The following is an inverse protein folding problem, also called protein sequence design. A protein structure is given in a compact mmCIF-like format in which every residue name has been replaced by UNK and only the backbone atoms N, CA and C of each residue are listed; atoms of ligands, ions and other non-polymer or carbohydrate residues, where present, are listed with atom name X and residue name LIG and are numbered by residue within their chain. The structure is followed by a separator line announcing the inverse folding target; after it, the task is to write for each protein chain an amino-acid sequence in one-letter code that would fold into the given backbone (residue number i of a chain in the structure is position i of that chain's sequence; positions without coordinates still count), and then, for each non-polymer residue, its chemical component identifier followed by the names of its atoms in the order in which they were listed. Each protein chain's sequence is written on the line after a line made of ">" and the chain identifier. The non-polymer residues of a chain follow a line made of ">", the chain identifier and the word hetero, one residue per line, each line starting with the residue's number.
data_IF_405941847492
#
_entry.id   IF_405941847492
#
_cell.length_a   1.000
_cell.length_b   1.000
_cell.length_c   1.000
_cell.angle_alpha   90.00
_cell.angle_beta   90.00
_cell.angle_gamma   90.00
#
_symmetry.space_group_name_H-M   'P 1'
#
loop_
_entity.id
_entity.type
_entity.pdbx_description
1 polymer ?
#
# COMPACT_ATOMS: atom_id res chain seq x y z
N UNK A 1 1.10 -20.50 3.01
CA UNK A 1 0.54 -19.91 1.61
C UNK A 1 -0.59 -20.86 1.24
N UNK A 2 -1.84 -20.55 1.18
CA UNK A 2 -2.93 -21.37 0.84
C UNK A 2 -2.63 -21.71 -0.41
N UNK A 3 -3.24 -23.13 -0.60
CA UNK A 3 -3.10 -23.96 -2.12
C UNK A 3 -4.42 -23.43 -2.42
N UNK A 4 -4.80 -23.88 -4.04
CA UNK A 4 -6.26 -23.53 -4.42
C UNK A 4 -6.80 -24.62 -3.88
N UNK A 5 -7.05 -25.55 -3.76
CA UNK A 5 -7.59 -26.57 -2.85
C UNK A 5 -7.88 -26.21 -1.64
N UNK A 6 -7.36 -25.20 -0.72
CA UNK A 6 -7.71 -25.13 0.62
C UNK A 6 -8.74 -23.89 0.88
N UNK A 7 -9.59 -23.42 -0.30
CA UNK A 7 -10.46 -22.48 -0.17
C UNK A 7 -11.82 -22.79 -0.93
N UNK A 8 -12.31 -22.86 0.27
CA UNK A 8 -13.94 -22.88 -0.26
C UNK A 8 -14.94 -21.90 -0.20
N UNK A 9 -16.25 -21.37 -0.87
CA UNK A 9 -16.42 -20.68 -1.23
C UNK A 9 -18.18 -20.76 -0.87
N UNK A 10 -18.85 -20.41 0.19
CA UNK A 10 -20.22 -20.70 0.52
C UNK A 10 -20.92 -18.81 -0.15
N UNK A 11 -21.98 -19.32 -0.73
CA UNK A 11 -22.95 -17.89 -1.32
C UNK A 11 -24.56 -18.65 -0.56
N UNK A 12 -24.49 -17.22 0.35
CA UNK A 12 -26.00 -17.87 1.19
C UNK A 12 -25.98 -18.72 2.01
N UNK A 13 -24.81 -18.77 2.72
CA UNK A 13 -25.05 -20.48 3.50
C UNK A 13 -24.51 -21.66 2.64
N UNK A 14 -24.96 -21.78 1.43
CA UNK A 14 -24.72 -23.00 0.31
C UNK A 14 -23.11 -23.36 0.05
N UNK A 15 -22.61 -24.24 -0.43
CA UNK A 15 -21.01 -23.88 -1.07
C UNK A 15 -21.29 -23.72 -2.31
N UNK A 16 -20.40 -23.22 -2.91
CA UNK A 16 -20.87 -22.88 -4.37
C UNK A 16 -18.95 -23.17 -4.75
N UNK A 17 -19.21 -24.49 -5.18
CA UNK A 17 -18.32 -24.87 -6.45
C UNK A 17 -17.48 -23.58 -7.40
N UNK A 18 -16.07 -23.25 -7.65
CA UNK A 18 -16.06 -22.67 -7.95
C UNK A 18 -14.27 -22.98 -8.33
N UNK A 19 -13.35 -22.26 -9.39
CA UNK A 19 -11.93 -22.45 -9.99
C UNK A 19 -11.58 -21.40 -9.53
N UNK A 20 -10.38 -21.48 -8.37
CA UNK A 20 -9.25 -20.58 -7.94
C UNK A 20 -8.43 -20.81 -8.79
N UNK A 21 -7.62 -19.23 -9.01
CA UNK A 21 -6.51 -19.36 -10.18
C UNK A 21 -6.24 -18.13 -9.53
N UNK A 22 -4.84 -17.74 -9.72
CA UNK A 22 -3.82 -16.33 -9.38
C UNK A 22 -4.07 -15.62 -10.40
N UNK A 23 -3.71 -14.36 -10.52
CA UNK A 23 -3.97 -13.57 -11.09
C UNK A 23 -2.81 -13.23 -12.61
N UNK A 24 -1.92 -13.83 -12.58
CA UNK A 24 -1.29 -14.52 -13.89
C UNK A 24 -1.46 -15.84 -14.38
N UNK A 25 -2.41 -16.33 -13.90
CA UNK A 25 -3.08 -17.88 -14.48
C UNK A 25 -2.65 -19.07 -14.72
N UNK A 26 -1.54 -19.02 -13.57
CA UNK A 26 0.36 -19.77 -13.24
C UNK A 26 -0.64 -20.85 -12.24
N UNK A 27 -1.29 -20.11 -11.11
CA UNK A 27 -1.24 -20.93 -10.04
C UNK A 27 -0.54 -21.04 -9.66
N UNK A 28 0.67 -20.55 -8.88
CA UNK A 28 1.55 -20.42 -8.18
C UNK A 28 1.07 -20.22 -6.73
N UNK A 29 1.84 -20.59 -5.40
CA UNK A 29 1.88 -20.08 -4.07
C UNK A 29 1.77 -18.57 -4.29
N UNK A 30 0.71 -18.15 -3.91
CA UNK A 30 1.02 -16.04 -3.50
C UNK A 30 -0.16 -16.12 -2.58
N UNK A 31 -0.39 -14.65 -2.68
CA UNK A 31 -1.27 -13.88 -1.61
C UNK A 31 -2.48 -13.67 -2.33
N UNK A 32 -2.81 -13.73 -3.46
CA UNK A 32 -4.34 -13.07 -3.89
C UNK A 32 -4.52 -14.66 -4.79
N UNK A 33 -5.87 -14.60 -4.79
CA UNK A 33 -6.62 -16.24 -5.50
C UNK A 33 -8.61 -15.61 -5.86
N UNK A 34 -8.36 -15.62 -7.36
CA UNK A 34 -9.51 -15.04 -7.95
C UNK A 34 -10.18 -16.17 -8.05
N UNK A 35 -11.63 -16.31 -8.12
CA UNK A 35 -12.81 -17.18 -8.70
C UNK A 35 -13.69 -16.45 -9.58
N UNK A 36 -13.99 -16.82 -10.78
CA UNK A 36 -15.63 -16.26 -11.36
C UNK A 36 -16.87 -16.73 -10.79
N UNK A 37 -17.61 -15.42 -9.99
CA UNK A 37 -18.67 -16.21 -10.01
C UNK A 37 -19.76 -16.04 -10.88
N UNK A 38 -20.46 -17.37 -11.31
CA UNK A 38 -21.23 -18.18 -11.76
C UNK A 38 -23.02 -17.09 -11.38
N UNK A 39 -23.60 -16.77 -12.67
CA UNK A 39 -24.67 -15.62 -13.03
C UNK A 39 -26.06 -16.23 -11.83
N UNK A 40 -25.86 -17.56 -10.98
CA UNK A 40 -27.10 -18.47 -10.17
C UNK A 40 -26.49 -17.57 -9.35
N UNK A 41 -25.15 -17.05 -8.66
CA UNK A 41 -25.16 -16.45 -7.12
C UNK A 41 -25.21 -15.18 -7.18
N UNK A 42 -25.59 -14.54 -8.20
CA UNK A 42 -25.77 -12.97 -8.04
C UNK A 42 -27.35 -13.00 -8.48
N UNK A 43 -28.66 -13.34 -8.38
CA UNK A 43 -30.33 -13.31 -8.53
C UNK A 43 -30.34 -12.05 -7.79
N UNK A 44 -31.36 -11.40 -9.09
CA UNK A 44 -32.09 -9.94 -8.40
C UNK A 44 -33.01 -10.05 -7.37
N UNK A 45 -33.70 -11.10 -7.01
CA UNK A 45 -34.94 -11.72 -6.12
C UNK A 45 -34.36 -11.24 -4.86
N UNK A 46 -33.08 -11.19 -4.08
CA UNK A 46 -32.79 -10.86 -3.15
C UNK A 46 -32.30 -9.43 -2.90
N UNK A 47 -32.31 -9.09 -1.95
CA UNK A 47 -31.45 -7.51 -1.13
C UNK A 47 -30.10 -7.71 -1.20
N UNK A 48 -29.77 -8.72 -0.84
CA UNK A 48 -28.39 -8.96 -0.48
C UNK A 48 -28.09 -9.99 -0.69
N UNK A 49 -26.96 -10.53 -0.96
CA UNK A 49 -25.73 -11.75 -0.76
C UNK A 49 -24.53 -11.55 0.23
N UNK A 50 -24.77 -12.75 0.52
CA UNK A 50 -23.75 -12.98 1.50
C UNK A 50 -22.62 -14.07 0.98
N UNK A 51 -21.03 -14.18 0.70
CA UNK A 51 -20.05 -14.67 0.35
C UNK A 51 -19.22 -14.83 1.51
N UNK A 52 -19.18 -16.15 1.85
CA UNK A 52 -17.96 -16.74 2.71
C UNK A 52 -17.26 -17.30 2.59
N UNK A 53 -15.71 -16.92 2.61
CA UNK A 53 -14.46 -17.55 2.34
C UNK A 53 -13.94 -18.65 3.34
N UNK A 54 -13.83 -19.35 3.26
CA UNK A 54 -13.51 -20.33 4.47
C UNK A 54 -11.57 -21.31 3.87
N UNK A 55 -10.55 -20.83 4.26
CA UNK A 55 -9.43 -21.44 4.51
C UNK A 55 -9.24 -22.65 5.15
N UNK A 56 -9.35 -23.72 4.88
CA UNK A 56 -9.39 -25.18 5.62
C UNK A 56 -7.79 -25.40 6.07
N UNK A 57 -6.85 -24.70 4.88
CA UNK A 57 -5.47 -25.05 5.62
C UNK A 57 -5.07 -24.58 7.31
N UNK A 58 -5.92 -23.00 7.50
CA UNK A 58 -5.13 -22.25 8.41
C UNK A 58 -6.69 -22.34 9.35
N UNK A 59 -7.52 -22.75 9.28
CA UNK A 59 -8.94 -22.78 9.91
C UNK A 59 -9.43 -21.23 10.03
N UNK A 60 -9.49 -20.49 9.37
CA UNK A 60 -9.99 -18.83 8.70
C UNK A 60 -11.32 -18.86 8.02
N UNK A 61 -11.54 -17.67 8.16
CA UNK A 61 -12.91 -17.84 7.47
C UNK A 61 -13.38 -16.01 7.76
N UNK A 62 -13.61 -15.55 6.06
CA UNK A 62 -14.00 -14.40 6.16
C UNK A 62 -15.36 -14.13 5.24
N UNK A 63 -16.75 -13.16 5.37
CA UNK A 63 -17.39 -12.99 5.09
C UNK A 63 -17.72 -11.94 4.50
N UNK A 64 -18.41 -11.51 3.48
CA UNK A 64 -18.86 -9.79 2.99
C UNK A 64 -20.07 -10.23 2.20
N UNK A 65 -20.79 -9.21 1.95
CA UNK A 65 -22.40 -8.92 1.89
C UNK A 65 -22.09 -7.96 0.64
N UNK A 66 -22.74 -8.46 -0.22
CA UNK A 66 -23.05 -7.81 -1.51
C UNK A 66 -24.24 -7.59 -1.42
N UNK A 67 -25.03 -6.14 -1.30
CA UNK A 67 -26.64 -5.39 -1.71
C UNK A 67 -26.67 -5.25 -2.87
N UNK A 68 -28.21 -5.36 -2.90
CA UNK A 68 -28.23 -5.17 -4.15
C UNK A 68 -28.84 -3.78 -4.76
N UNK A 69 -27.98 -3.28 -6.09
CA UNK A 69 -27.68 -2.01 -6.50
C UNK A 69 -26.11 -1.87 -6.00
N UNK A 70 -25.77 -2.23 -5.21
CA UNK A 70 -23.73 -1.91 -5.23
C UNK A 70 -23.43 -3.04 -6.12
N UNK A 71 -22.23 -2.14 -6.48
CA UNK A 71 -21.27 -3.09 -7.38
C UNK A 71 -20.39 -4.22 -6.77
N UNK A 72 -19.80 -3.95 -5.86
CA UNK A 72 -18.79 -3.80 -4.42
C UNK A 72 -19.04 -4.58 -3.12
N UNK A 73 -18.60 -5.73 -2.37
CA UNK A 73 -18.87 -5.41 -1.09
C UNK A 73 -17.86 -6.58 -0.74
N UNK A 74 -17.02 -6.23 0.64
CA UNK A 74 -15.80 -6.00 0.73
C UNK A 74 -15.73 -6.74 2.36
N UNK A 75 -14.90 -7.41 2.68
CA UNK A 75 -14.20 -7.57 4.65
C UNK A 75 -12.79 -7.37 3.92
N UNK A 76 -12.32 -6.66 4.93
CA UNK A 76 -10.71 -6.35 4.74
C UNK A 76 -10.54 -6.03 6.04
N UNK A 77 -9.20 -6.88 6.79
CA UNK A 77 -8.58 -6.62 7.97
C UNK A 77 -8.14 -5.35 8.15
N UNK A 78 -8.15 -4.39 9.33
CA UNK A 78 -7.80 -3.43 9.46
C UNK A 78 -6.34 -2.99 9.88
N UNK A 79 -5.93 -2.24 8.88
CA UNK A 79 -4.15 -2.82 9.39
C UNK A 79 -4.24 -1.90 10.73
N UNK A 80 -4.82 -0.93 11.22
CA UNK A 80 -4.87 -0.13 12.52
C UNK A 80 -5.10 -1.22 13.34
N UNK A 81 -6.14 -1.45 13.11
CA UNK A 81 -6.52 -2.61 14.51
C UNK A 81 -5.88 -3.64 14.69
N UNK A 82 -5.59 -4.08 13.68
CA UNK A 82 -4.81 -5.67 13.95
C UNK A 82 -3.03 -5.20 13.74
N UNK A 83 -2.78 -4.06 13.75
CA UNK A 83 -1.16 -3.30 14.11
C UNK A 83 -0.37 -3.96 13.41
N UNK A 84 -0.48 -4.13 11.87
CA UNK A 84 0.10 -5.23 11.02
C UNK A 84 1.29 -4.90 10.72
N UNK A 85 2.08 -3.29 10.62
CA UNK A 85 2.72 -2.77 10.91
C UNK A 85 3.38 -2.43 12.36
N UNK A 86 2.79 -2.59 13.52
CA UNK A 86 3.74 -2.01 14.39
C UNK A 86 3.12 -3.51 15.69
N UNK A 87 3.94 -3.73 16.70
CA UNK A 87 3.67 -4.17 17.85
C UNK A 87 3.05 -3.65 18.62
N UNK A 88 1.98 -4.18 19.13
CA UNK A 88 0.88 -4.03 20.47
C UNK A 88 1.83 -3.55 21.74
N UNK A 89 1.80 -2.49 21.90
CA UNK A 89 2.27 -1.63 22.89
C UNK A 89 1.39 -1.62 24.48
N UNK A 90 1.78 -2.22 24.93
CA UNK A 90 1.23 -2.08 26.55
C UNK A 90 1.63 -0.79 27.11
N UNK A 91 0.60 -0.01 28.16
CA UNK A 91 1.32 1.43 28.76
C UNK A 91 2.70 1.59 29.51
N UNK A 92 3.23 0.13 29.73
CA UNK A 92 4.13 0.00 30.36
C UNK A 92 5.78 -0.36 29.51
N UNK A 93 5.29 -0.96 28.48
CA UNK A 93 6.43 -1.06 26.98
C UNK A 93 6.33 0.56 26.23
N UNK A 94 5.17 0.87 26.18
CA UNK A 94 5.50 2.52 26.13
C UNK A 94 5.95 3.34 26.30
N UNK A 95 5.95 3.18 28.17
CA UNK A 95 6.37 4.18 28.75
C UNK A 95 8.19 3.40 28.86
N UNK A 96 8.75 2.52 28.54
CA UNK A 96 9.96 2.00 28.63
C UNK A 96 10.53 2.76 27.08
N UNK A 97 10.14 2.19 26.21
CA UNK A 97 10.76 2.67 24.63
C UNK A 97 10.71 3.80 24.89
N UNK A 98 9.43 5.03 25.24
CA UNK A 98 10.02 6.29 25.33
C UNK A 98 11.39 6.73 25.78
N UNK A 99 11.44 6.19 27.30
CA UNK A 99 12.79 6.02 28.04
C UNK A 99 13.93 6.21 27.24
N UNK A 100 13.96 5.19 26.80
CA UNK A 100 15.13 4.68 25.60
C UNK A 100 15.37 5.65 24.37
N UNK A 101 14.21 5.99 23.66
CA UNK A 101 14.34 6.79 22.82
C UNK A 101 14.81 8.15 23.10
N UNK A 102 14.66 8.97 24.49
CA UNK A 102 15.12 9.86 24.87
C UNK A 102 16.69 9.73 25.57
N UNK A 103 16.65 8.32 25.71
CA UNK A 103 18.68 7.96 26.19
C UNK A 103 18.98 8.03 24.89
N UNK A 104 18.42 7.24 23.80
CA UNK A 104 19.63 7.11 22.83
C UNK A 104 19.57 8.85 22.22
N UNK A 105 18.64 9.40 22.39
CA UNK A 105 19.15 11.11 21.68
C UNK A 105 20.25 11.77 22.44
N UNK A 106 20.33 11.69 24.00
CA UNK A 106 20.97 11.92 24.59
C UNK A 106 22.54 11.37 24.30
N UNK A 107 22.63 9.65 23.96
CA UNK A 107 23.58 9.46 23.39
C UNK A 107 24.39 10.12 22.27
N UNK A 108 23.50 10.27 20.88
CA UNK A 108 23.57 10.68 19.87
C UNK A 108 24.23 12.24 20.11
N UNK A 109 23.94 13.31 21.23
CA UNK A 109 24.46 13.91 21.32
C UNK A 109 26.24 14.15 21.95
N UNK A 110 26.44 12.92 22.40
CA UNK A 110 27.84 12.63 22.88
C UNK A 110 28.56 11.96 21.49
N UNK A 111 28.01 11.06 20.74
CA UNK A 111 28.40 10.28 19.45
C UNK A 111 27.49 10.05 18.39
N UNK A 112 27.52 11.46 17.10
CA UNK A 112 26.72 12.23 16.70
C UNK A 112 26.62 10.70 15.03
N UNK A 113 27.74 10.62 15.17
CA UNK A 113 27.93 9.70 13.92
C UNK A 113 28.22 8.14 13.93
N UNK A 114 27.65 7.77 15.56
CA UNK A 114 27.17 6.32 15.79
C UNK A 114 25.61 5.83 15.29
N UNK A 115 26.53 5.51 14.18
CA UNK A 115 25.19 4.59 13.30
C UNK A 115 24.50 3.47 14.01
N UNK A 116 24.63 2.93 14.86
CA UNK A 116 23.46 2.11 16.01
C UNK A 116 22.31 2.59 16.43
N UNK A 117 23.03 3.77 17.22
CA UNK A 117 22.28 4.67 17.61
C UNK A 117 20.89 5.43 16.91
N UNK A 118 21.50 6.40 15.68
CA UNK A 118 20.68 6.59 14.21
C UNK A 118 19.43 5.66 14.56
N UNK A 119 20.02 4.57 14.34
CA UNK A 119 19.32 3.41 13.85
C UNK A 119 18.20 2.71 14.66
N UNK A 120 19.03 2.80 16.20
CA UNK A 120 17.89 2.82 17.07
C UNK A 120 16.85 3.57 17.77
N UNK A 121 17.13 4.85 17.16
CA UNK A 121 16.18 5.65 17.35
C UNK A 121 15.10 5.79 16.49
N UNK A 122 15.26 5.46 14.51
CA UNK A 122 14.57 5.54 13.87
C UNK A 122 13.70 4.18 14.32
N UNK A 123 14.27 3.47 14.78
CA UNK A 123 12.96 1.93 14.98
C UNK A 123 12.40 1.97 16.52
N UNK A 124 12.79 2.90 17.02
CA UNK A 124 12.26 3.10 18.34
C UNK A 124 10.82 4.34 18.03
N UNK A 125 11.40 5.32 17.01
CA UNK A 125 10.15 6.13 16.90
C UNK A 125 9.11 5.49 16.05
N UNK A 126 9.43 4.62 15.20
CA UNK A 126 8.78 3.47 14.44
C UNK A 126 7.78 2.63 15.17
N UNK A 127 8.00 1.90 16.31
CA UNK A 127 7.47 1.39 17.28
C UNK A 127 6.44 2.19 18.05
N UNK A 128 6.95 2.76 18.40
CA UNK A 128 5.64 4.19 19.60
C UNK A 128 4.87 4.64 18.59
N UNK A 129 5.04 5.39 17.59
CA UNK A 129 4.44 6.20 16.83
C UNK A 129 5.27 6.84 15.56
N UNK A 130 4.66 5.56 14.28
CA UNK A 130 4.49 5.77 12.99
C UNK A 130 4.34 7.28 12.40
N UNK A 131 3.47 7.93 12.67
CA UNK A 131 2.72 9.03 11.66
C UNK A 131 2.93 10.45 12.71
N UNK A 132 3.21 10.17 13.52
CA UNK A 132 3.77 11.30 14.61
C UNK A 132 4.99 11.89 14.64
N UNK A 133 6.24 10.52 14.23
CA UNK A 133 7.36 10.63 14.24
C UNK A 133 8.15 10.59 12.68
N UNK A 134 7.32 10.81 12.19
CA UNK A 134 7.20 10.99 10.34
C UNK A 134 8.85 11.71 9.96
N UNK A 135 8.17 12.54 10.28
CA UNK A 135 9.04 14.03 10.20
C UNK A 135 10.49 14.36 10.70
N UNK A 136 10.35 13.36 11.93
CA UNK A 136 11.74 13.38 12.51
C UNK A 136 12.15 12.15 12.05
N UNK A 137 11.82 11.14 11.93
CA UNK A 137 12.60 10.24 11.59
C UNK A 137 13.09 9.80 9.92
N UNK A 138 12.49 10.27 9.21
CA UNK A 138 12.95 11.33 7.80
C UNK A 138 14.45 11.60 7.67
N UNK A 139 14.37 12.78 9.08
CA UNK A 139 15.89 13.90 9.61
C UNK A 139 16.64 12.70 9.93
N UNK A 140 16.57 11.93 10.33
CA UNK A 140 17.55 10.61 10.66
C UNK A 140 17.92 9.97 9.65
N UNK A 141 16.65 9.35 9.07
CA UNK A 141 17.50 8.26 7.86
C UNK A 141 18.36 9.63 6.99
N UNK A 142 17.99 10.42 6.91
CA UNK A 142 19.67 11.66 5.85
C UNK A 142 20.89 11.68 6.74
N UNK A 143 20.48 11.58 8.27
CA UNK A 143 21.82 11.74 8.92
C UNK A 143 22.44 10.19 8.98
N UNK A 144 21.47 9.06 9.49
CA UNK A 144 22.41 7.56 8.96
C UNK A 144 22.73 7.64 8.05
N UNK A 145 22.60 7.62 7.25
CA UNK A 145 22.78 7.61 5.03
C UNK A 145 23.92 8.80 5.29
N UNK A 146 24.32 9.76 5.71
CA UNK A 146 25.83 10.23 5.77
C UNK A 146 26.34 9.53 6.45
N UNK A 147 26.03 9.16 7.73
CA UNK A 147 27.03 8.28 8.64
C UNK A 147 27.46 7.19 8.22
N UNK A 148 26.93 6.53 7.23
CA UNK A 148 26.98 4.88 6.55
C UNK A 148 26.63 4.82 5.44
N UNK A 149 27.62 5.48 4.34
CA UNK A 149 27.41 5.86 2.81
C UNK A 149 26.86 4.50 2.48
N UNK A 150 27.91 3.06 2.86
CA UNK A 150 27.90 1.92 2.46
C UNK A 150 26.41 1.82 2.66
N UNK A 151 25.69 1.54 3.41
CA UNK A 151 24.21 0.99 3.51
C UNK A 151 23.59 1.83 2.52
N UNK A 152 23.37 2.78 1.85
CA UNK A 152 22.71 3.71 1.31
C UNK A 152 21.51 3.41 0.93
N UNK A 153 22.01 2.12 -0.26
CA UNK A 153 20.49 1.97 -1.07
C UNK A 153 19.74 1.17 0.02
N UNK A 154 20.25 -0.05 0.86
CA UNK A 154 19.12 -0.38 2.21
C UNK A 154 18.45 0.52 2.90
N UNK A 155 18.90 1.70 3.03
CA UNK A 155 18.30 2.64 3.90
C UNK A 155 17.42 3.34 2.92
N UNK A 156 17.47 3.89 1.52
CA UNK A 156 16.27 4.38 1.11
C UNK A 156 15.09 3.27 0.81
N UNK A 157 15.84 2.08 0.98
CA UNK A 157 14.46 0.67 0.78
C UNK A 157 13.50 0.68 2.05
N UNK A 158 14.43 1.10 3.06
CA UNK A 158 13.94 0.90 4.41
C UNK A 158 13.09 2.09 4.64
N UNK A 159 13.54 3.26 4.28
CA UNK A 159 13.22 4.98 4.02
C UNK A 159 11.32 4.55 3.61
N UNK A 160 11.69 3.77 2.17
CA UNK A 160 10.33 3.51 1.35
C UNK A 160 9.58 2.81 1.67
N UNK A 161 9.71 1.77 2.45
CA UNK A 161 8.91 0.90 3.28
C UNK A 161 7.82 1.41 4.20
N UNK A 162 8.95 2.42 5.53
CA UNK A 162 8.02 2.92 6.25
C UNK A 162 7.18 4.09 5.72
N UNK A 163 7.24 4.68 4.61
CA UNK A 163 6.77 6.36 3.92
C UNK A 163 5.22 5.08 3.38
N UNK A 164 5.45 4.01 2.79
CA UNK A 164 4.46 3.09 2.49
C UNK A 164 3.48 2.60 3.28
N UNK A 165 3.93 1.61 4.38
CA UNK A 165 2.98 1.68 5.73
C UNK A 165 2.59 3.11 6.06
N UNK A 166 3.04 4.14 6.13
CA UNK A 166 2.20 5.49 6.69
C UNK A 166 1.41 6.18 6.06
N UNK A 167 1.15 5.95 4.74
CA UNK A 167 0.47 6.14 3.37
C UNK A 167 -1.02 5.30 3.91
N UNK A 168 -0.39 4.08 4.29
CA UNK A 168 -1.60 2.82 4.14
C UNK A 168 -2.18 3.43 5.48
N UNK A 169 -1.74 3.65 6.30
CA UNK A 169 -2.48 3.84 8.20
C UNK A 169 -3.11 5.13 7.82
N UNK A 170 -2.83 6.37 7.18
CA UNK A 170 -3.43 7.61 6.70
C UNK A 170 -4.39 7.35 5.99
N UNK A 171 -4.52 6.33 4.67
CA UNK A 171 -5.59 6.03 4.19
C UNK A 171 -6.75 5.25 4.74
N UNK A 172 -5.67 4.59 5.64
CA UNK A 172 -7.71 3.96 6.46
C UNK A 172 -8.17 4.77 7.64
N UNK A 173 -7.28 5.40 8.32
CA UNK A 173 -7.59 6.84 9.40
C UNK A 173 -8.46 7.49 8.68
N UNK A 174 -8.18 7.77 7.57
CA UNK A 174 -9.31 8.50 6.46
C UNK A 174 -10.24 7.93 5.64
N UNK A 175 -10.53 6.33 6.32
CA UNK A 175 -11.17 5.94 5.31
C UNK A 175 -11.26 5.71 3.91
N UNK A 176 -10.37 5.98 3.14
CA UNK A 176 -10.21 6.16 1.50
C UNK A 176 -9.96 5.49 1.03
N UNK A 177 -9.87 5.64 -0.52
CA UNK A 177 -9.46 4.19 -1.56
C UNK A 177 -8.31 5.20 -2.25
N UNK A 178 -7.85 5.93 -2.14
CA UNK A 178 -7.20 6.82 -2.51
C UNK A 178 -5.27 6.91 -2.03
N UNK A 179 -4.26 6.13 -2.61
CA UNK A 179 -3.17 6.53 -1.76
C UNK A 179 -2.28 7.61 -2.88
N UNK A 180 -1.33 8.48 -2.31
CA UNK A 180 -0.64 9.70 -2.57
C UNK A 180 0.68 8.89 -2.08
N UNK A 181 1.48 8.47 -2.97
CA UNK A 181 2.72 8.07 -2.57
C UNK A 181 3.65 9.30 -3.63
N UNK A 182 3.35 10.44 -4.12
CA UNK A 182 3.97 11.35 -5.11
C UNK A 182 5.00 11.43 -4.46
N UNK A 183 6.45 12.24 -5.13
CA UNK A 183 7.45 13.08 -4.85
C UNK A 183 8.03 12.39 -3.59
N UNK A 184 7.84 11.41 -3.10
CA UNK A 184 8.47 10.63 -1.76
C UNK A 184 9.70 10.06 -1.77
N UNK A 185 10.79 10.08 -3.10
CA UNK A 185 11.62 8.91 -3.55
C UNK A 185 11.83 8.01 -3.18
N UNK A 186 10.85 7.53 -3.42
CA UNK A 186 10.58 5.83 -3.31
C UNK A 186 11.73 5.06 -4.19
N UNK A 187 12.20 4.09 -3.60
CA UNK A 187 13.24 3.12 -4.51
C UNK A 187 12.33 1.54 -4.84
N UNK A 188 11.54 1.06 -3.80
CA UNK A 188 10.71 -0.01 -3.69
C UNK A 188 9.30 0.33 -3.67
N UNK A 189 8.26 -0.45 -3.67
CA UNK A 189 7.03 -0.61 -3.46
C UNK A 189 7.25 -2.15 -2.36
N UNK A 190 6.06 -2.15 -1.35
CA UNK A 190 6.03 -2.99 -0.29
C UNK A 190 4.52 -3.05 -0.05
N UNK A 191 3.86 -3.83 0.83
CA UNK A 191 2.34 -3.92 0.93
C UNK A 191 1.38 -4.51 0.55
N UNK A 192 1.79 -4.23 -0.94
CA UNK A 192 0.62 -3.98 -1.74
C UNK A 192 -0.59 -4.81 -1.68
N UNK A 193 -0.07 -6.34 -1.22
CA UNK A 193 -1.63 -7.02 -0.41
C UNK A 193 -2.11 -6.54 0.19
N UNK A 194 -2.11 -5.12 0.91
CA UNK A 194 -2.98 -3.92 1.85
C UNK A 194 -3.74 -3.29 1.21
N UNK A 195 -3.90 -3.22 -0.04
CA UNK A 195 -4.08 -1.94 -0.81
C UNK A 195 -4.99 -2.45 -1.99
N UNK A 196 -5.59 -4.24 -1.92
CA UNK A 196 -6.42 -4.60 -3.13
C UNK A 196 -7.77 -3.40 -3.35
N UNK A 197 -8.45 -2.84 -2.09
CA UNK A 197 -9.61 -2.31 -2.46
C UNK A 197 -9.19 -0.65 -2.96
N UNK A 198 -7.80 -0.32 -3.24
CA UNK A 198 -7.54 1.06 -3.59
C UNK A 198 -7.44 1.04 -4.80
N UNK A 199 -8.79 2.50 -5.36
CA UNK A 199 -8.97 3.10 -6.71
C UNK A 199 -8.15 4.25 -7.45
N UNK A 200 -7.38 4.62 -6.83
CA UNK A 200 -6.30 5.88 -7.08
C UNK A 200 -5.00 5.94 -6.10
N UNK A 201 -4.34 5.66 -7.03
CA UNK A 201 -2.60 5.60 -6.78
C UNK A 201 -1.75 6.40 -7.49
N UNK A 202 -1.36 7.20 -6.72
CA UNK A 202 -0.15 8.45 -7.45
C UNK A 202 1.77 7.73 -6.86
N UNK A 203 2.51 7.64 -7.53
CA UNK A 203 3.36 7.22 -7.67
C UNK A 203 4.57 8.10 -8.06
N UNK A 204 4.14 8.58 -9.13
CA UNK A 204 4.85 10.41 -9.87
C UNK A 204 5.93 10.92 -8.72
N UNK A 205 6.89 10.94 -9.47
CA UNK A 205 8.08 11.51 -8.84
C UNK A 205 9.08 10.46 -7.55
N UNK A 206 8.70 9.71 -7.73
CA UNK A 206 9.92 8.62 -7.24
C UNK A 206 10.72 7.77 -8.09
N UNK A 207 11.73 7.00 -7.48
CA UNK A 207 13.09 6.63 -8.29
C UNK A 207 12.76 5.09 -8.13
N UNK A 208 11.75 4.76 -8.38
CA UNK A 208 11.19 3.53 -8.71
C UNK A 208 11.98 2.89 -9.86
N UNK A 209 12.46 1.54 -10.44
CA UNK A 209 13.04 1.28 -11.28
C UNK A 209 12.29 0.40 -12.35
N UNK A 210 11.93 -0.47 -11.64
CA UNK A 210 10.53 -1.60 -11.89
C UNK A 210 9.34 -1.65 -10.97
N UNK A 211 8.68 -2.13 -11.55
CA UNK A 211 6.60 -2.12 -10.82
C UNK A 211 7.17 -3.65 -9.76
N UNK A 212 6.86 -4.00 -9.29
CA UNK A 212 6.69 -5.64 -8.78
C UNK A 212 5.33 -6.09 -8.98
N UNK A 213 5.93 -7.31 -9.43
CA UNK A 213 4.36 -8.38 -9.81
C UNK A 213 3.31 -7.85 -9.36
N UNK A 214 3.68 -8.31 -7.88
CA UNK A 214 2.63 -7.79 -6.67
C UNK A 214 1.38 -6.88 -7.03
N UNK A 215 1.70 -6.19 -7.94
CA UNK A 215 0.73 -4.75 -8.29
C UNK A 215 -0.40 -5.30 -8.89
N UNK A 216 -0.53 -6.65 -9.37
CA UNK A 216 -1.52 -7.22 -9.97
C UNK A 216 -2.29 -7.46 -8.67
N UNK A 217 -2.41 -7.24 -7.18
CA UNK A 217 -3.24 -7.09 -6.12
C UNK A 217 -4.40 -6.20 -6.09
N UNK A 218 -3.82 -4.91 -6.87
CA UNK A 218 -4.63 -3.55 -7.07
C UNK A 218 -5.65 -3.79 -7.88
N UNK A 219 -6.81 -4.64 -7.53
CA UNK A 219 -7.96 -5.13 -8.05
C UNK A 219 -9.14 -3.95 -8.48
N UNK A 220 -8.88 -2.91 -7.70
CA UNK A 220 -10.16 -1.98 -7.49
C UNK A 220 -9.35 -0.50 -8.60
N UNK A 221 -8.24 -0.63 -8.93
CA UNK A 221 -7.63 0.17 -9.40
C UNK A 221 -8.12 1.18 -11.01
N UNK A 222 -8.33 2.62 -10.49
CA UNK A 222 -9.06 2.67 -11.73
C UNK A 222 -8.01 4.11 -12.69
N UNK A 223 -7.68 4.81 -11.58
CA UNK A 223 -6.51 5.69 -11.83
C UNK A 223 -5.02 5.75 -11.76
N UNK A 224 -3.89 5.43 -12.56
CA UNK A 224 -2.77 5.34 -11.88
C UNK A 224 -1.77 6.10 -12.48
N UNK A 225 -1.26 7.26 -12.12
CA UNK A 225 -0.38 8.37 -12.28
C UNK A 225 1.32 7.80 -12.03
N UNK A 226 1.63 7.55 -13.67
CA UNK A 226 2.79 7.16 -13.71
C UNK A 226 3.78 8.33 -14.61
N UNK A 227 4.90 9.45 -13.83
CA UNK A 227 5.41 9.78 -14.85
C UNK A 227 6.97 9.24 -14.32
N UNK A 228 7.12 9.31 -15.69
CA UNK A 228 8.42 8.59 -16.29
C UNK A 228 9.71 9.33 -15.59
N UNK A 229 10.27 8.81 -14.92
CA UNK A 229 11.71 8.84 -14.54
C UNK A 229 12.48 8.56 -15.69
N UNK A 230 12.20 9.05 -17.16
CA UNK A 230 13.94 8.81 -18.01
C UNK A 230 14.54 7.34 -17.80
N UNK A 231 13.72 6.68 -18.56
CA UNK A 231 14.29 5.36 -18.66
C UNK A 231 13.22 4.21 -19.63
N UNK A 232 13.61 3.94 -20.80
CA UNK A 232 12.45 3.28 -21.53
C UNK A 232 12.28 1.97 -21.47
N UNK A 233 12.00 1.79 -20.48
CA UNK A 233 11.88 0.11 -19.79
C UNK A 233 10.81 -0.67 -19.47
N UNK A 234 9.74 0.03 -18.55
CA UNK A 234 8.47 -0.16 -17.91
C UNK A 234 7.59 -0.61 -18.30
N UNK A 235 7.83 -2.05 -18.86
CA UNK A 235 6.48 -3.07 -19.52
C UNK A 235 5.93 -3.42 -18.08
N UNK A 236 4.31 -2.48 -18.27
CA UNK A 236 3.25 -3.24 -17.39
C UNK A 236 2.90 -4.43 -17.42
N UNK A 237 2.65 -4.93 -16.66
CA UNK A 237 2.16 -6.52 -16.28
C UNK A 237 0.90 -6.69 -17.09
N UNK A 238 0.67 -7.42 -17.88
CA UNK A 238 -0.06 -7.39 -18.86
C UNK A 238 -1.85 -7.96 -18.37
N UNK A 239 -2.09 -7.50 -17.13
CA UNK A 239 -3.31 -8.62 -16.31
C UNK A 239 -4.05 -7.67 -15.45
N UNK A 240 -3.82 -6.73 -15.73
CA UNK A 240 -5.46 -5.75 -14.82
C UNK A 240 -6.06 -5.47 -16.06
N UNK A 241 -7.66 -5.93 -15.55
CA UNK A 241 -8.50 -5.46 -16.57
C UNK A 241 -9.44 -4.06 -15.86
N UNK A 242 -9.23 -3.19 -16.46
CA UNK A 242 -9.69 -2.05 -16.16
C UNK A 242 -8.17 -0.74 -16.31
N UNK A 243 -7.19 -1.03 -16.95
CA UNK A 243 -6.10 -0.30 -17.23
C UNK A 243 -6.83 1.30 -17.79
N UNK A 244 -7.41 2.53 -17.79
CA UNK A 244 -6.82 3.64 -18.36
C UNK A 244 -6.17 4.44 -18.09
N UNK A 245 -4.88 4.59 -19.37
CA UNK A 245 -4.11 5.60 -19.01
C UNK A 245 -5.23 6.72 -19.83
N UNK A 246 -5.30 7.68 -19.06
CA UNK A 246 -5.10 9.21 -19.50
C UNK A 246 -4.43 9.65 -20.61
N UNK A 247 -5.25 9.80 -21.90
CA UNK A 247 -5.12 10.30 -22.70
C UNK A 247 -4.14 11.65 -23.23
N UNK A 248 -2.36 11.77 -23.25
CA UNK A 248 -2.10 12.75 -23.71
C UNK A 248 -2.83 13.54 -24.20
N UNK A 249 -3.19 14.98 -24.11
CA UNK A 249 -3.36 16.35 -24.68
C UNK A 249 -2.05 16.77 -25.19
N UNK A 250 -1.89 16.71 -26.53
CA UNK A 250 -0.52 17.16 -27.08
C UNK A 250 -1.02 18.58 -27.92
N UNK A 251 -0.11 20.07 -27.70
CA UNK A 251 -0.57 21.04 -28.22
C UNK A 251 -1.98 21.86 -27.90
N UNK A 252 -2.20 22.50 -26.95
CA UNK A 252 -3.14 24.15 -27.00
C UNK A 252 -1.69 24.83 -27.28
N UNK A 253 -2.14 25.89 -28.60
CA UNK A 253 -1.32 26.78 -28.91
C UNK A 253 -1.21 28.01 -27.94
N UNK A 254 0.10 29.02 -28.01
CA UNK A 254 0.74 29.98 -27.74
C UNK A 254 -0.72 31.13 -28.04
N UNK A 255 -1.87 31.85 -26.91
CA UNK A 255 -1.91 32.71 -27.32
C UNK A 255 -1.36 33.90 -26.86
N UNK A 256 -1.61 34.83 -27.60
CA UNK A 256 -1.30 36.19 -28.16
C UNK A 256 -1.16 37.19 -27.14
N UNK A 257 0.25 37.67 -26.55
CA UNK A 257 0.26 38.34 -25.45
C UNK A 257 -1.25 39.84 -25.67
N UNK A 258 -1.48 40.18 -24.79
CA UNK A 258 -2.57 41.55 -25.16
C UNK A 258 -1.82 42.91 -24.88
N UNK A 259 -1.67 43.94 -25.94
CA UNK A 259 -0.61 45.01 -25.93
C UNK A 259 -1.11 45.83 -24.64
N UNK A 260 -0.69 46.60 -24.64
CA UNK A 260 -0.86 47.97 -23.57
C UNK A 260 -1.40 49.29 -23.49
N UNK A 261 -2.58 48.75 -22.74
CA UNK A 261 -3.70 49.80 -22.76
C UNK A 261 -3.33 51.09 -21.52
N UNK A 262 -3.14 52.26 -22.08
CA UNK A 262 -2.96 53.58 -21.18
C UNK A 262 -3.76 53.60 -19.99
N UNK A 263 -2.58 54.98 -19.31
CA UNK A 263 -3.58 56.12 -18.31
C UNK A 263 -5.24 56.20 -18.65
N UNK A 264 -6.10 56.59 -17.97
CA UNK A 264 -6.28 57.75 -17.35
C UNK A 264 -7.94 57.19 -16.11
#
# INVERSE_FOLDING_TARGET
>A
MPGSCDLLLFADEAPLAVNWHTPDGKNRPGLMWLCDLPASALNEHWPQHTFRVHWAGGESQKECVLFKGCSEGWCRDSVTEEQVFRCELSMEKSTVLQSELESCKELQALEPQNKWCLLTIILLMRALDPLVYERETLSYFDTLKAADPMRSAYLDDLRSRFLVENSILRMEYAEARVVDLSCRGLTILCHLEQLPLVTHLNLAGNRLRRLPPTLAMLRCLEVRDLREGRDPGVRAPNSSPGLTTSPNTPGAERAPAPLPWSHR
#
